data_IF_136479974056
#
_entry.id   IF_136479974056
#
_cell.length_a   1.000
_cell.length_b   1.000
_cell.length_c   1.000
_cell.angle_alpha   90.00
_cell.angle_beta   90.00
_cell.angle_gamma   90.00
#
_symmetry.space_group_name_H-M   'P 1'
#
loop_
_entity.id
_entity.type
_entity.pdbx_description
1 polymer ?
#
# COMPACT_ATOMS: atom_id res chain seq x y z
N UNK A 1 21.34 1.68 14.73
CA UNK A 1 20.23 3.03 14.23
C UNK A 1 19.99 3.03 13.44
N UNK A 2 20.43 3.00 12.03
CA UNK A 2 19.89 2.79 11.07
C UNK A 2 18.67 1.85 10.19
N UNK A 3 18.97 0.60 10.96
CA UNK A 3 18.01 0.11 10.46
C UNK A 3 16.29 0.24 11.63
N UNK A 4 16.63 0.37 12.51
CA UNK A 4 15.37 0.81 13.18
C UNK A 4 14.72 2.40 12.39
N UNK A 5 15.89 3.28 12.21
CA UNK A 5 14.85 4.18 11.61
C UNK A 5 14.79 4.12 10.44
N UNK A 6 14.88 3.02 9.43
CA UNK A 6 14.50 2.81 8.07
C UNK A 6 13.32 1.75 8.62
N UNK A 7 13.29 1.16 9.66
CA UNK A 7 11.68 0.56 9.72
C UNK A 7 10.83 1.33 10.12
N UNK A 8 10.90 2.41 10.97
CA UNK A 8 10.09 3.59 11.50
C UNK A 8 9.53 4.06 10.19
N UNK A 9 10.88 4.63 9.48
CA UNK A 9 9.97 6.17 8.18
C UNK A 9 9.41 4.41 7.21
N UNK A 10 9.73 3.10 7.44
CA UNK A 10 8.92 2.06 6.44
C UNK A 10 7.15 1.98 6.64
N UNK A 11 7.09 2.34 8.03
CA UNK A 11 5.60 2.67 9.02
C UNK A 11 4.74 3.90 8.67
N UNK A 12 5.59 5.10 8.30
CA UNK A 12 4.62 6.44 7.72
C UNK A 12 4.12 5.77 7.09
N UNK A 13 2.77 6.58 6.77
CA UNK A 13 2.26 6.52 5.69
C UNK A 13 2.86 8.07 4.70
N UNK A 14 2.62 7.74 3.39
CA UNK A 14 2.63 8.77 2.10
C UNK A 14 4.65 8.08 2.48
N UNK A 15 5.50 8.37 3.14
CA UNK A 15 7.02 8.27 3.02
C UNK A 15 7.40 6.60 2.30
N UNK A 16 6.83 5.61 3.65
CA UNK A 16 6.87 4.14 3.20
C UNK A 16 7.99 3.53 2.72
N UNK A 17 8.30 2.21 1.97
CA UNK A 17 9.33 1.78 1.54
C UNK A 17 9.56 2.65 0.64
N UNK A 18 8.97 3.85 -0.10
CA UNK A 18 9.13 4.79 -1.22
C UNK A 18 10.53 5.65 -0.66
N UNK A 19 10.53 5.82 0.49
CA UNK A 19 11.35 6.79 2.14
C UNK A 19 12.29 5.98 2.18
N UNK A 20 11.52 4.43 2.88
CA UNK A 20 12.80 3.79 3.67
C UNK A 20 13.72 2.55 3.02
N UNK A 21 13.45 2.23 2.03
CA UNK A 21 14.75 1.95 0.97
C UNK A 21 15.86 2.93 -0.03
N UNK A 22 15.33 4.17 -0.39
CA UNK A 22 16.83 5.17 -0.40
C UNK A 22 17.31 5.61 0.66
N UNK A 23 16.79 5.36 1.93
CA UNK A 23 17.50 6.04 3.65
C UNK A 23 18.31 5.38 3.47
N UNK A 24 18.06 3.61 3.53
CA UNK A 24 18.62 2.54 4.11
C UNK A 24 20.03 2.52 3.24
N UNK A 25 19.88 2.41 1.89
CA UNK A 25 20.58 2.42 0.68
C UNK A 25 21.74 3.47 0.99
N UNK A 26 21.51 4.77 0.71
CA UNK A 26 22.16 5.93 1.12
C UNK A 26 22.73 5.97 2.62
N UNK A 27 22.62 4.84 3.51
CA UNK A 27 23.28 4.94 4.80
C UNK A 27 24.27 3.69 4.76
N UNK A 28 24.18 3.27 4.31
CA UNK A 28 25.02 2.23 3.54
C UNK A 28 24.66 0.82 4.00
N UNK A 29 23.01 0.21 3.96
CA UNK A 29 22.46 -0.72 4.49
C UNK A 29 22.42 -1.42 3.20
N UNK A 30 22.93 -2.78 3.05
CA UNK A 30 22.82 -3.58 1.54
C UNK A 30 21.67 -3.41 1.09
N UNK A 31 20.80 -3.59 -0.24
CA UNK A 31 19.86 -3.11 -0.77
C UNK A 31 19.19 -4.36 -0.46
N UNK A 32 19.68 -5.60 -0.12
CA UNK A 32 18.40 -7.19 0.35
C UNK A 32 17.81 -6.66 1.60
N UNK A 33 18.67 -6.23 2.52
CA UNK A 33 18.14 -5.93 4.08
C UNK A 33 17.35 -4.74 3.75
N UNK A 34 17.69 -3.93 3.83
CA UNK A 34 16.84 -2.46 3.32
C UNK A 34 15.11 -3.04 2.49
N UNK A 35 15.16 -3.60 1.41
CA UNK A 35 14.02 -4.15 1.18
C UNK A 35 12.80 -5.10 1.98
N UNK A 36 13.90 -5.99 2.81
CA UNK A 36 12.93 -7.03 3.60
C UNK A 36 12.36 -6.12 4.74
N UNK A 37 13.58 -5.02 5.29
CA UNK A 37 13.13 -4.07 6.75
C UNK A 37 12.16 -2.95 6.13
N UNK A 38 12.15 -2.65 4.67
CA UNK A 38 10.75 -2.05 4.04
C UNK A 38 9.86 -3.20 3.75
N UNK A 39 9.75 -4.29 3.26
CA UNK A 39 8.51 -4.49 2.77
C UNK A 39 8.07 -5.20 4.19
N UNK A 40 8.45 -5.17 5.56
CA UNK A 40 7.69 -6.19 6.41
C UNK A 40 7.60 -4.77 7.81
N UNK A 41 8.02 -3.70 7.25
CA UNK A 41 7.93 -2.40 8.46
C UNK A 41 6.06 -2.07 7.49
N UNK A 42 6.52 -1.98 6.44
CA UNK A 42 4.92 -1.70 5.30
C UNK A 42 3.63 -2.78 5.59
N UNK A 43 4.31 -3.80 5.42
CA UNK A 43 3.28 -4.80 5.90
C UNK A 43 2.58 -5.30 7.09
N UNK A 44 3.22 -4.61 8.56
CA UNK A 44 3.03 -4.63 9.44
C UNK A 44 1.54 -3.88 9.61
N UNK A 45 1.42 -2.56 9.30
CA UNK A 45 0.03 -1.52 9.69
C UNK A 45 -0.53 -1.96 8.12
N UNK A 46 -0.82 -2.45 7.17
CA UNK A 46 -1.76 -3.17 6.31
C UNK A 46 -2.97 -3.58 6.83
N UNK A 47 -2.36 -4.78 7.49
CA UNK A 47 -3.69 -5.91 8.07
C UNK A 47 -4.76 -4.81 8.84
N UNK A 48 -4.19 -4.23 9.60
CA UNK A 48 -4.47 -3.07 11.00
C UNK A 48 -5.47 -2.11 10.24
N UNK A 49 -5.10 -1.30 8.63
CA UNK A 49 -5.63 -0.63 8.19
C UNK A 49 -6.83 -0.98 7.27
N UNK A 50 -6.65 -2.54 6.60
CA UNK A 50 -8.01 -2.87 6.34
C UNK A 50 -9.03 -2.62 6.96
N UNK A 51 -8.73 -3.36 8.14
CA UNK A 51 -10.15 -4.10 9.07
C UNK A 51 -10.10 -2.68 9.84
N UNK A 52 -9.50 -1.33 9.97
CA UNK A 52 -9.73 -0.30 10.62
C UNK A 52 -10.58 0.35 9.61
N UNK A 53 -10.06 0.52 8.39
CA UNK A 53 -10.73 0.93 7.54
C UNK A 53 -12.56 1.09 7.21
N UNK A 54 -12.40 -0.44 7.03
CA UNK A 54 -13.95 -0.90 7.05
C UNK A 54 -14.40 -0.80 8.56
N UNK A 55 -14.50 -0.91 9.72
CA UNK A 55 -15.09 -0.80 10.69
C UNK A 55 -15.31 1.13 10.79
N UNK A 56 -14.37 1.75 10.37
CA UNK A 56 -14.50 2.96 10.63
C UNK A 56 -15.71 3.58 9.35
N UNK A 57 -15.31 2.68 8.12
CA UNK A 57 -16.46 3.44 7.05
C UNK A 57 -17.91 2.74 7.71
N UNK A 58 -18.30 0.92 7.93
CA UNK A 58 -19.27 1.05 8.48
C UNK A 58 -20.21 1.95 9.76
N UNK A 59 -19.27 2.01 10.65
CA UNK A 59 -19.61 2.54 11.87
C UNK A 59 -19.79 4.57 11.25
N UNK A 60 -19.13 5.16 10.48
CA UNK A 60 -19.31 5.84 9.91
C UNK A 60 -20.82 6.12 9.13
N UNK A 61 -21.09 5.46 8.32
CA UNK A 61 -22.57 5.21 7.51
C UNK A 61 -23.84 5.57 8.57
N UNK A 62 -23.77 5.26 10.04
CA UNK A 62 -25.25 5.49 10.81
C UNK A 62 -24.97 6.91 11.51
N UNK A 63 -23.83 7.79 11.47
CA UNK A 63 -24.00 8.99 12.06
C UNK A 63 -24.61 10.26 11.38
N UNK A 64 -25.37 11.05 12.33
CA UNK A 64 -26.20 12.14 11.56
C UNK A 64 -25.92 12.82 10.46
N UNK A 65 -24.25 13.64 11.20
CA UNK A 65 -23.26 14.20 10.16
C UNK A 65 -22.75 13.60 9.22
N UNK A 66 -21.88 12.53 9.16
CA UNK A 66 -21.07 12.35 8.26
C UNK A 66 -21.58 11.06 7.74
N UNK A 67 -22.98 10.34 8.32
CA UNK A 67 -22.68 9.23 7.52
C UNK A 67 -23.76 8.88 5.85
N UNK A 68 -24.05 10.30 5.49
CA UNK A 68 -24.22 10.35 3.92
C UNK A 68 -22.73 10.09 3.07
N UNK A 69 -21.67 10.58 3.31
CA UNK A 69 -20.89 10.55 3.03
C UNK A 69 -19.83 9.44 2.80
N UNK A 70 -20.06 8.60 4.27
CA UNK A 70 -19.48 7.35 4.54
C UNK A 70 -20.48 6.40 3.79
N UNK A 71 -21.44 6.48 3.85
CA UNK A 71 -22.39 5.53 2.90
C UNK A 71 -22.01 5.73 1.43
N UNK A 72 -22.21 6.60 1.03
CA UNK A 72 -21.11 7.10 -0.36
C UNK A 72 -20.58 6.32 -1.07
N UNK A 73 -19.55 6.73 0.04
CA UNK A 73 -18.22 5.57 0.02
C UNK A 73 -18.28 4.45 -0.58
N UNK A 74 -19.19 4.20 0.44
CA UNK A 74 -19.47 2.58 0.46
C UNK A 74 -20.19 1.72 -0.65
N UNK A 75 -21.25 2.65 -0.56
CA UNK A 75 -22.13 2.25 -2.11
C UNK A 75 -21.64 2.58 -3.07
N UNK A 76 -20.71 3.54 -3.42
CA UNK A 76 -19.51 3.80 -4.79
C UNK A 76 -18.73 2.93 -4.90
N UNK A 77 -18.01 2.37 -3.28
CA UNK A 77 -16.96 1.19 -3.03
C UNK A 77 -17.59 -0.32 -3.86
N UNK A 78 -19.02 -0.71 -3.28
CA UNK A 78 -19.39 -1.61 -3.54
C UNK A 78 -19.71 -1.74 -5.34
N UNK A 79 -20.46 -0.67 -5.58
CA UNK A 79 -20.76 -0.33 -7.19
C UNK A 79 -19.31 -0.67 -8.17
N UNK A 80 -18.39 0.08 -7.84
CA UNK A 80 -17.25 0.33 -8.35
C UNK A 80 -16.44 -1.58 -8.79
N UNK A 81 -16.19 -2.47 -7.59
CA UNK A 81 -15.75 -3.44 -7.03
C UNK A 81 -16.29 -4.45 -8.05
N UNK A 82 -18.24 -4.07 -7.63
CA UNK A 82 -18.63 -4.80 -8.54
C UNK A 82 -18.45 -5.05 -10.19
N UNK A 83 -18.43 -3.36 -10.51
CA UNK A 83 -18.20 -3.33 -12.32
C UNK A 83 -16.64 -3.66 -12.76
N UNK A 84 -15.78 -3.78 -11.74
CA UNK A 84 -14.84 -4.33 -12.17
C UNK A 84 -14.69 -5.61 -12.05
N UNK A 85 -15.35 -6.47 -10.90
CA UNK A 85 -15.85 -7.69 -11.31
C UNK A 85 -16.79 -8.44 -11.87
N UNK A 86 -17.28 -7.66 -12.13
CA UNK A 86 -17.77 -7.75 -13.90
C UNK A 86 -17.20 -7.93 -15.05
N UNK A 87 -16.30 -6.98 -15.32
CA UNK A 87 -15.69 -6.86 -16.21
C UNK A 87 -14.41 -7.30 -16.85
N UNK A 88 -13.81 -7.55 -15.48
CA UNK A 88 -12.42 -7.71 -15.75
C UNK A 88 -12.24 -9.21 -14.44
N UNK A 89 -12.97 -9.92 -13.54
CA UNK A 89 -12.89 -10.77 -12.73
C UNK A 89 -12.18 -10.23 -11.93
N UNK A 90 -12.19 -10.92 -10.53
CA UNK A 90 -11.30 -11.28 -9.46
C UNK A 90 -9.99 -11.17 -9.87
N UNK A 91 -9.29 -11.34 -10.79
CA UNK A 91 -7.70 -11.02 -11.47
C UNK A 91 -7.53 -9.66 -11.61
N UNK A 92 -8.80 -8.84 -12.61
CA UNK A 92 -8.29 -7.78 -12.85
C UNK A 92 -8.32 -6.87 -11.34
N UNK A 93 -9.20 -7.44 -10.40
CA UNK A 93 -8.87 -6.28 -9.17
C UNK A 93 -7.49 -6.47 -8.68
N UNK A 94 -7.20 -8.00 -8.96
CA UNK A 94 -5.73 -8.03 -7.89
C UNK A 94 -4.47 -7.18 -8.78
N UNK A 95 -4.77 -7.71 -10.11
CA UNK A 95 -3.40 -6.95 -11.14
C UNK A 95 -3.91 -5.48 -10.84
N UNK A 96 -5.12 -4.58 -10.52
CA UNK A 96 -5.17 -3.64 -10.68
C UNK A 96 -4.86 -2.54 -9.07
N UNK A 97 -4.76 -3.48 -7.97
CA UNK A 97 -4.40 -3.33 -7.07
C UNK A 97 -2.87 -3.41 -6.89
N UNK A 98 -2.38 -4.45 -7.13
CA UNK A 98 -0.98 -4.89 -7.44
C UNK A 98 -0.34 -3.33 -8.64
N UNK A 99 -0.47 -3.30 -9.09
CA UNK A 99 -0.29 -2.36 -10.21
C UNK A 99 -0.10 -0.99 -9.38
N UNK A 100 -1.20 -0.65 -8.79
CA UNK A 100 -1.64 0.68 -7.92
C UNK A 100 -0.29 0.67 -6.48
N UNK A 101 -0.11 -0.36 -6.36
CA UNK A 101 0.67 -0.42 -5.00
C UNK A 101 2.13 -0.73 -5.57
N UNK A 102 2.34 -1.09 -6.76
CA UNK A 102 3.45 -1.94 -6.99
C UNK A 102 4.24 0.09 -8.05
N UNK A 103 3.35 0.37 -8.98
CA UNK A 103 3.75 1.10 -9.47
C UNK A 103 4.41 2.79 -8.60
N UNK A 104 5.73 3.43 -8.11
CA UNK A 104 5.93 4.10 -7.24
C UNK A 104 5.64 5.23 -7.63
N UNK A 105 4.18 5.98 -7.89
CA UNK A 105 3.73 7.19 -7.81
C UNK A 105 3.03 7.75 -6.63
N UNK A 106 3.17 9.29 -6.47
CA UNK A 106 2.91 9.95 -5.27
C UNK A 106 1.70 9.64 -5.47
N UNK A 107 1.36 9.52 -3.98
CA UNK A 107 0.27 9.50 -3.61
C UNK A 107 -0.20 7.51 -3.97
N UNK A 108 0.41 7.05 -4.60
CA UNK A 108 -0.17 5.35 -4.65
C UNK A 108 0.87 4.55 -3.50
N UNK A 109 0.42 3.50 -2.96
CA UNK A 109 1.30 3.19 -1.48
C UNK A 109 0.32 1.74 -1.11
N UNK A 110 1.01 1.25 -0.36
CA UNK A 110 0.43 0.06 0.40
C UNK A 110 -0.81 0.53 1.54
N UNK A 111 -0.37 1.45 2.11
CA UNK A 111 -1.84 2.48 2.79
C UNK A 111 -2.63 2.76 2.05
N UNK A 112 -2.81 3.50 0.56
CA UNK A 112 -3.76 3.80 -0.16
C UNK A 112 -4.24 2.39 -0.89
N UNK A 113 -3.84 1.79 -1.39
CA UNK A 113 -4.00 0.08 -1.75
C UNK A 113 -5.04 -0.68 -0.53
N UNK A 114 -4.86 -0.29 0.51
CA UNK A 114 -5.21 -1.09 1.69
C UNK A 114 -6.40 -0.52 1.62
N UNK A 115 -6.91 0.25 1.91
CA UNK A 115 -7.23 1.67 2.06
C UNK A 115 -8.62 1.61 0.75
N UNK A 116 -7.91 1.61 -0.27
CA UNK A 116 -8.84 1.56 -1.31
C UNK A 116 -9.53 -0.27 -1.98
N UNK A 117 -8.51 -1.43 -1.41
CA UNK A 117 -9.15 -2.49 -1.33
C UNK A 117 -10.44 -2.74 -0.11
N UNK A 118 -10.61 -1.66 1.00
CA UNK A 118 -11.55 -2.05 2.11
C UNK A 118 -12.48 -1.24 1.30
N UNK A 119 -12.16 -0.51 0.78
CA UNK A 119 -13.67 0.53 0.26
C UNK A 119 -14.39 -0.55 -0.94
N UNK A 120 -13.83 -1.07 -1.60
CA UNK A 120 -14.20 -2.00 -2.82
C UNK A 120 -14.80 -2.94 -2.16
N UNK A 121 -14.53 -3.41 -0.93
CA UNK A 121 -15.48 -4.72 -0.26
C UNK A 121 -14.86 -5.92 -0.89
N UNK A 122 -13.40 -5.96 -1.35
CA UNK A 122 -12.59 -7.32 -1.56
C UNK A 122 -12.02 -8.03 -0.53
N UNK A 123 -11.70 -9.52 -1.02
CA UNK A 123 -11.28 -10.46 -0.08
C UNK A 123 -10.10 -10.06 0.46
N UNK A 124 -9.90 -10.29 1.99
CA UNK A 124 -8.93 -9.85 2.66
C UNK A 124 -7.74 -10.45 1.96
N UNK A 125 -7.54 -11.92 2.23
CA UNK A 125 -6.33 -12.72 2.03
C UNK A 125 -5.91 -12.12 0.25
N UNK A 126 -6.78 -12.11 -0.90
CA UNK A 126 -6.27 -11.88 -1.70
C UNK A 126 -5.39 -10.26 -2.11
N UNK A 127 -6.44 -9.31 -1.03
CA UNK A 127 -5.97 -7.93 -0.98
C UNK A 127 -4.87 -7.95 -0.38
N UNK A 128 -4.35 -8.53 0.68
CA UNK A 128 -2.92 -8.75 1.61
C UNK A 128 -2.44 -9.13 0.38
N UNK A 129 -2.37 -10.14 -0.45
CA UNK A 129 -1.19 -10.85 -1.07
C UNK A 129 -1.11 -9.96 -2.76
N UNK A 130 -2.14 -9.26 -3.31
CA UNK A 130 -2.37 -8.32 -4.02
C UNK A 130 -1.36 -6.72 -3.84
N UNK A 131 -1.23 -6.79 -2.18
CA UNK A 131 -0.54 -5.26 -1.68
C UNK A 131 0.84 -6.18 -1.33
N UNK A 132 1.00 -6.78 -0.91
CA UNK A 132 2.50 -7.25 -0.56
C UNK A 132 3.29 -8.09 -1.66
N UNK A 133 2.73 -8.37 -3.24
CA UNK A 133 3.24 -8.18 -4.50
C UNK A 133 3.66 -7.05 -4.99
N UNK A 134 2.93 -6.18 -4.80
CA UNK A 134 3.23 -4.72 -5.16
C UNK A 134 4.01 -4.13 -4.21
N UNK A 135 4.17 -4.26 -2.89
CA UNK A 135 5.43 -3.37 -2.50
C UNK A 135 6.44 -4.10 -2.58
N UNK A 136 6.35 -5.53 -2.57
CA UNK A 136 8.04 -6.42 -3.53
C UNK A 136 8.08 -5.63 -4.69
N UNK A 137 7.58 -5.40 -5.45
CA UNK A 137 7.33 -4.96 -7.09
C UNK A 137 8.42 -3.34 -6.96
N UNK A 138 7.35 -2.70 -6.21
CA UNK A 138 7.90 -1.25 -5.87
C UNK A 138 9.26 -1.04 -5.36
N UNK A 139 9.34 -1.88 -4.33
CA UNK A 139 10.42 -1.97 -3.69
C UNK A 139 11.97 -2.33 -4.14
N UNK A 140 11.83 -3.44 -5.47
CA UNK A 140 12.65 -3.76 -6.33
C UNK A 140 12.86 -2.35 -7.26
N UNK A 141 12.23 -1.90 -7.79
CA UNK A 141 12.21 -0.45 -8.54
C UNK A 141 13.05 0.65 -7.58
N UNK A 142 12.64 0.75 -6.59
CA UNK A 142 12.72 1.84 -5.69
C UNK A 142 14.28 1.70 -5.41
N UNK A 143 14.79 0.08 -5.02
CA UNK A 143 16.08 -0.16 -4.98
C UNK A 143 16.97 -0.05 -6.14
N UNK A 144 16.55 -0.48 -7.49
CA UNK A 144 17.29 -0.11 -8.77
C UNK A 144 17.60 1.04 -8.90
N UNK A 145 16.71 2.08 -8.96
CA UNK A 145 16.69 3.20 -9.14
C UNK A 145 17.73 4.00 -8.05
N UNK A 146 17.46 4.06 -6.68
CA UNK A 146 18.56 4.30 -6.02
C UNK A 146 20.22 4.31 -6.05
N UNK A 147 20.41 2.97 -6.18
CA UNK A 147 21.30 1.96 -6.71
C UNK A 147 21.94 2.53 -7.42
N UNK A 148 21.43 2.70 -8.81
CA UNK A 148 21.38 3.54 -10.41
C UNK A 148 21.86 5.52 -10.31
N UNK A 149 20.88 5.68 -9.15
CA UNK A 149 21.13 7.33 -9.26
C UNK A 149 22.47 7.18 -8.35
N UNK A 150 22.32 6.60 -7.13
CA UNK A 150 23.89 6.99 -6.38
C UNK A 150 25.05 6.42 -7.33
N UNK A 151 25.12 5.60 -8.05
CA UNK A 151 26.17 5.35 -9.08
C UNK A 151 26.27 5.80 -10.09
N UNK A 152 25.33 7.15 -10.20
CA UNK A 152 25.58 8.29 -11.32
C UNK A 152 26.08 9.53 -10.65
N UNK A 153 26.19 9.60 -9.50
CA UNK A 153 26.58 10.39 -8.75
C UNK A 153 27.96 10.71 -7.94
N UNK A 154 28.83 9.65 -8.47
CA UNK A 154 29.81 9.20 -8.18
C UNK A 154 30.60 9.26 -8.95
#
# INVERSE_FOLDING_TARGET
MNYIITFLIGMVPLIELRGAVPYAIATGIPMWQALIIGVVANMLPVPIIFFFARRVLEWGADKPVIGGFFTWCLKKGHKGGKKLADTAGDKGIFIALLLFVGIPIPGTGAWTGTLAASILDWDFKRSITAVMLGVILAGLIMGALTVLGLGALS
#
